data_IF_463036872943
#
_entry.id   IF_463036872943
#
_cell.length_a   1.000
_cell.length_b   1.000
_cell.length_c   1.000
_cell.angle_alpha   90.00
_cell.angle_beta   90.00
_cell.angle_gamma   90.00
#
_symmetry.space_group_name_H-M   'P 1'
#
loop_
_entity.id
_entity.type
_entity.pdbx_description
1 polymer ?
#
# COMPACT_ATOMS: atom_id res chain seq x y z
N UNK A 1 -23.88 -15.95 55.58
CA UNK A 1 -24.51 -14.84 54.46
C UNK A 1 -23.46 -13.85 53.39
N UNK A 2 -23.53 -14.34 52.24
CA UNK A 2 -22.93 -13.98 51.30
C UNK A 2 -22.86 -12.71 51.12
N UNK A 3 -22.79 -11.46 51.44
CA UNK A 3 -22.74 -10.21 50.74
C UNK A 3 -22.45 -10.10 49.63
N UNK A 4 -23.72 -10.04 48.51
CA UNK A 4 -23.51 -9.86 46.99
C UNK A 4 -23.14 -8.43 46.72
N UNK A 5 -21.78 -8.25 46.18
CA UNK A 5 -21.61 -6.96 46.42
C UNK A 5 -22.46 -6.65 45.15
N UNK A 6 -23.00 -4.99 45.40
CA UNK A 6 -23.63 -4.37 44.36
C UNK A 6 -23.01 -4.60 42.70
N UNK A 7 -23.47 -5.07 42.02
CA UNK A 7 -22.81 -4.59 40.41
C UNK A 7 -22.45 -3.59 39.98
N UNK A 8 -21.32 -3.09 39.91
CA UNK A 8 -20.83 -1.89 39.22
C UNK A 8 -21.63 -1.02 38.20
N UNK A 9 -22.17 0.04 38.32
CA UNK A 9 -22.69 0.77 37.32
C UNK A 9 -21.83 1.10 36.29
N UNK A 10 -22.70 1.29 35.18
CA UNK A 10 -21.74 1.77 33.98
C UNK A 10 -21.63 3.07 33.40
N UNK A 11 -20.27 3.76 33.32
CA UNK A 11 -19.74 5.13 33.44
C UNK A 11 -20.25 5.75 32.76
N UNK A 12 -21.81 6.86 32.98
CA UNK A 12 -22.12 7.65 31.59
C UNK A 12 -21.54 8.25 30.53
N UNK A 13 -20.20 8.73 31.29
CA UNK A 13 -19.05 9.63 29.92
C UNK A 13 -18.59 8.63 29.12
N UNK A 14 -18.09 7.12 28.98
CA UNK A 14 -17.11 6.08 28.84
C UNK A 14 -18.14 4.96 28.16
N UNK A 15 -19.65 5.11 28.60
CA UNK A 15 -20.33 3.32 28.33
C UNK A 15 -19.76 2.43 28.75
N UNK A 16 -18.65 2.53 29.47
CA UNK A 16 -18.21 1.05 29.80
C UNK A 16 -18.13 1.00 31.31
N UNK A 17 -18.37 -0.37 31.73
CA UNK A 17 -18.45 -0.84 33.27
C UNK A 17 -16.86 -1.11 33.52
N UNK A 18 -16.57 -0.24 35.13
CA UNK A 18 -15.15 -0.16 35.59
C UNK A 18 -14.77 -1.43 35.74
N UNK A 19 -14.04 -1.65 35.34
CA UNK A 19 -13.11 -3.42 35.97
C UNK A 19 -12.53 -3.24 37.07
N UNK A 20 -12.38 -2.66 37.53
CA UNK A 20 -11.90 -2.37 39.11
C UNK A 20 -13.09 -2.15 40.21
N UNK A 21 -13.37 -2.29 41.09
CA UNK A 21 -13.93 -1.54 42.04
C UNK A 21 -12.95 -0.75 42.95
N UNK A 22 -12.53 0.87 42.72
CA UNK A 22 -12.58 1.42 43.41
C UNK A 22 -12.68 1.83 44.78
N UNK A 23 -13.51 1.56 45.22
CA UNK A 23 -14.05 1.64 46.34
C UNK A 23 -13.86 0.34 47.62
N UNK A 24 -12.53 -0.23 46.92
CA UNK A 24 -12.40 -1.43 47.91
C UNK A 24 -11.36 -1.02 48.76
N UNK A 25 -11.49 -1.40 50.16
CA UNK A 25 -10.65 -0.55 51.56
C UNK A 25 -8.84 -1.16 50.62
N UNK A 26 -9.02 -2.30 50.15
CA UNK A 26 -8.09 -2.99 49.69
C UNK A 26 -7.33 -2.26 48.20
N UNK A 27 -7.88 -1.52 47.79
CA UNK A 27 -7.30 -0.68 46.62
C UNK A 27 -6.05 -0.03 47.05
N UNK A 28 -5.05 -0.26 46.28
CA UNK A 28 -3.87 0.97 46.75
C UNK A 28 -4.23 2.35 46.36
N UNK A 29 -4.26 3.68 47.19
CA UNK A 29 -4.54 4.60 47.33
C UNK A 29 -3.71 5.59 46.20
N UNK A 30 -2.54 5.06 45.37
CA UNK A 30 -2.20 5.76 44.51
C UNK A 30 -2.20 5.20 43.11
N UNK A 31 -3.37 4.06 42.99
CA UNK A 31 -3.59 3.35 41.99
C UNK A 31 -4.73 4.24 41.64
N UNK A 32 -5.86 4.65 42.50
CA UNK A 32 -7.22 5.21 42.60
C UNK A 32 -6.54 6.82 42.08
N UNK A 33 -5.82 6.99 42.47
CA UNK A 33 -5.59 8.44 42.45
C UNK A 33 -4.50 8.64 40.31
N UNK A 34 -4.07 7.85 40.26
CA UNK A 34 -3.48 7.45 38.73
C UNK A 34 -4.49 7.65 38.16
N UNK A 35 -5.53 7.02 38.36
CA UNK A 35 -6.75 6.61 37.51
C UNK A 35 -7.34 7.53 37.75
N UNK A 36 -7.56 8.24 38.25
CA UNK A 36 -8.38 9.54 38.28
C UNK A 36 -7.82 11.05 37.79
N UNK A 37 -6.78 10.47 37.22
CA UNK A 37 -6.01 11.89 36.54
C UNK A 37 -5.85 10.84 35.10
N UNK A 38 -5.53 9.98 34.85
CA UNK A 38 -5.89 9.43 33.65
C UNK A 38 -7.11 9.84 32.82
N UNK A 39 -8.33 9.34 34.19
CA UNK A 39 -9.78 9.86 33.76
C UNK A 39 -9.47 11.59 33.38
N UNK A 40 -8.86 12.37 33.96
CA UNK A 40 -9.06 13.97 34.04
C UNK A 40 -8.63 14.39 32.55
N UNK A 41 -7.35 13.79 32.42
CA UNK A 41 -6.14 13.66 30.98
C UNK A 41 -7.73 13.44 29.73
N UNK A 42 -8.16 12.14 29.77
CA UNK A 42 -8.94 11.76 28.92
C UNK A 42 -10.14 12.60 28.88
N UNK A 43 -10.80 13.39 29.81
CA UNK A 43 -11.51 14.44 29.51
C UNK A 43 -11.12 15.47 28.75
N UNK A 44 -9.78 16.25 28.82
CA UNK A 44 -9.36 17.26 28.73
C UNK A 44 -8.70 17.50 27.22
N UNK A 45 -8.05 15.99 27.03
CA UNK A 45 -7.56 15.54 25.90
C UNK A 45 -8.14 14.94 24.50
N UNK A 46 -9.97 14.46 24.92
CA UNK A 46 -10.18 13.79 23.98
C UNK A 46 -11.91 14.36 23.55
N UNK A 47 -12.45 15.02 22.84
CA UNK A 47 -13.44 15.38 22.11
C UNK A 47 -14.54 15.99 22.86
N UNK A 48 -14.76 17.40 22.54
CA UNK A 48 -15.63 18.06 22.11
C UNK A 48 -16.94 18.37 23.43
N UNK A 49 -17.16 19.81 22.85
CA UNK A 49 -18.44 20.55 23.09
C UNK A 49 -19.65 20.03 22.57
N UNK A 50 -19.82 18.96 22.57
CA UNK A 50 -21.04 17.99 21.93
C UNK A 50 -21.94 18.24 22.46
N UNK A 51 -22.84 19.93 22.80
CA UNK A 51 -24.24 19.89 23.33
C UNK A 51 -24.76 19.96 21.97
N UNK A 52 -25.33 18.71 21.34
CA UNK A 52 -26.45 18.40 20.99
C UNK A 52 -26.50 17.74 19.61
N UNK A 53 -26.57 16.35 20.05
CA UNK A 53 -27.33 15.20 18.92
C UNK A 53 -28.24 14.45 19.86
N UNK A 54 -29.68 14.78 19.43
CA UNK A 54 -30.50 14.03 19.74
C UNK A 54 -30.47 12.01 19.83
N UNK A 55 -30.16 11.66 20.43
CA UNK A 55 -30.61 10.01 20.62
C UNK A 55 -31.61 9.88 19.95
N UNK A 56 -32.26 9.29 18.87
CA UNK A 56 -32.96 9.24 18.11
C UNK A 56 -32.98 8.48 16.38
N UNK A 57 -33.13 6.60 16.94
CA UNK A 57 -32.83 6.31 15.72
C UNK A 57 -31.42 5.99 15.38
N UNK A 58 -30.51 4.97 15.80
CA UNK A 58 -29.74 4.55 15.06
C UNK A 58 -29.63 2.99 14.96
N UNK A 59 -30.44 2.04 14.59
CA UNK A 59 -30.42 0.89 14.55
C UNK A 59 -28.94 0.46 13.79
N UNK A 60 -28.53 -0.47 14.30
CA UNK A 60 -27.36 -0.96 14.89
C UNK A 60 -26.80 -2.09 13.29
N UNK A 61 -26.06 -1.30 12.05
CA UNK A 61 -26.33 -2.64 11.08
C UNK A 61 -24.75 -3.52 11.83
N UNK A 62 -25.51 -4.34 12.78
CA UNK A 62 -24.41 -5.37 12.65
C UNK A 62 -24.58 -6.79 12.13
N UNK A 63 -24.16 -7.11 10.93
CA UNK A 63 -24.40 -7.96 9.99
C UNK A 63 -23.69 -8.53 9.13
N UNK A 64 -22.32 -7.93 8.75
CA UNK A 64 -20.87 -7.88 7.99
C UNK A 64 -20.27 -8.94 8.36
N UNK A 65 -20.16 -9.30 9.38
CA UNK A 65 -19.34 -10.74 9.98
C UNK A 65 -20.46 -11.89 9.60
N UNK A 66 -20.78 -12.67 8.63
CA UNK A 66 -20.67 -13.62 8.40
C UNK A 66 -20.09 -14.10 7.18
N UNK A 67 -18.83 -14.93 7.80
CA UNK A 67 -17.83 -16.06 6.66
C UNK A 67 -18.66 -17.26 5.82
N UNK A 68 -18.33 -16.73 4.34
CA UNK A 68 -18.24 -17.90 3.75
C UNK A 68 -17.77 -18.11 2.55
N UNK A 69 -16.27 -18.86 3.11
CA UNK A 69 -15.09 -19.08 2.54
C UNK A 69 -15.80 -20.09 1.69
N UNK A 70 -16.01 -20.32 0.24
CA UNK A 70 -17.08 -21.67 -0.85
C UNK A 70 -16.19 -21.57 -2.05
N UNK A 71 -14.98 -21.70 -2.10
CA UNK A 71 -14.72 -22.69 -3.03
C UNK A 71 -15.02 -23.74 -3.63
N UNK A 72 -16.06 -22.93 -4.58
CA UNK A 72 -16.77 -24.58 -5.44
C UNK A 72 -16.76 -24.00 -6.77
N UNK A 73 -15.58 -24.96 -7.73
CA UNK A 73 -15.34 -25.08 -9.03
C UNK A 73 -16.79 -25.63 -9.96
N UNK A 74 -17.08 -25.48 -11.16
CA UNK A 74 -18.00 -26.28 -11.92
C UNK A 74 -18.91 -25.04 -12.55
N UNK A 75 -19.23 -24.18 -13.52
CA UNK A 75 -19.72 -25.04 -14.49
C UNK A 75 -19.70 -23.59 -15.85
N UNK A 76 -19.42 -24.17 -17.15
CA UNK A 76 -19.97 -23.79 -18.55
C UNK A 76 -20.07 -24.22 -19.23
N UNK A 77 -21.29 -24.51 -20.11
CA UNK A 77 -21.86 -25.44 -21.10
C UNK A 77 -21.08 -25.13 -22.09
N UNK A 78 -21.06 -26.01 -23.15
CA UNK A 78 -20.85 -25.79 -24.37
C UNK A 78 -22.28 -24.97 -25.52
N UNK A 79 -21.44 -23.76 -26.15
CA UNK A 79 -22.11 -24.10 -27.53
C UNK A 79 -21.77 -23.53 -28.63
N UNK A 80 -22.00 -23.39 -29.70
CA UNK A 80 -21.18 -24.52 -30.86
C UNK A 80 -21.12 -23.23 -32.19
N UNK A 81 -20.46 -23.55 -33.24
CA UNK A 81 -20.40 -23.04 -34.49
C UNK A 81 -19.98 -22.26 -35.28
N UNK A 82 -19.26 -21.69 -35.96
CA UNK A 82 -19.02 -21.77 -37.29
C UNK A 82 -17.98 -22.15 -38.46
N UNK A 83 -17.89 -22.29 -39.69
CA UNK A 83 -17.03 -22.97 -40.25
C UNK A 83 -16.26 -21.66 -41.26
N UNK A 84 -14.76 -21.60 -41.65
CA UNK A 84 -14.32 -22.95 -42.07
C UNK A 84 -13.72 -21.89 -43.45
N UNK A 85 -12.14 -22.55 -43.76
CA UNK A 85 -11.80 -22.89 -45.08
C UNK A 85 -10.24 -23.54 -44.44
N UNK A 86 -10.34 -24.19 -45.74
CA UNK A 86 -9.06 -25.29 -46.47
C UNK A 86 -8.14 -24.52 -46.37
N UNK A 87 -6.71 -24.98 -46.14
CA UNK A 87 -5.88 -25.39 -47.25
C UNK A 87 -4.34 -26.35 -46.72
N UNK A 88 -4.24 -27.65 -47.69
CA UNK A 88 -3.42 -28.42 -47.95
C UNK A 88 -1.71 -27.66 -47.42
N UNK A 89 -0.66 -28.33 -47.08
CA UNK A 89 0.46 -29.02 -47.63
C UNK A 89 1.23 -30.34 -46.48
N UNK A 90 0.58 -30.86 -47.34
CA UNK A 90 1.73 -32.47 -47.06
C UNK A 90 3.17 -32.07 -46.27
N UNK A 91 3.99 -32.51 -45.31
CA UNK A 91 5.56 -32.97 -45.67
C UNK A 91 5.19 -34.45 -44.68
N UNK A 92 5.37 -35.20 -44.93
CA UNK A 92 6.48 -36.19 -44.88
C UNK A 92 7.01 -36.77 -43.10
N UNK A 93 6.71 -37.95 -42.90
CA UNK A 93 7.28 -38.53 -41.64
C UNK A 93 8.55 -38.99 -41.72
N UNK A 94 9.40 -39.29 -40.98
CA UNK A 94 9.15 -40.13 -39.33
C UNK A 94 10.01 -39.93 -37.98
N UNK A 95 9.61 -40.58 -37.12
CA UNK A 95 10.40 -41.34 -36.11
C UNK A 95 9.62 -41.78 -35.15
N UNK A 96 8.87 -43.11 -34.96
CA UNK A 96 8.56 -43.70 -33.88
C UNK A 96 9.36 -44.91 -33.73
N UNK A 97 10.43 -45.49 -32.83
CA UNK A 97 11.16 -46.48 -32.31
C UNK A 97 10.97 -47.03 -30.87
N UNK A 98 10.71 -47.77 -30.89
CA UNK A 98 10.16 -48.64 -29.22
C UNK A 98 11.68 -48.89 -28.55
N UNK A 99 11.08 -48.47 -27.20
CA UNK A 99 12.15 -48.72 -26.77
C UNK A 99 11.47 -50.71 -26.22
N UNK A 100 12.65 -51.54 -26.49
CA UNK A 100 12.65 -52.79 -25.62
C UNK A 100 13.77 -53.27 -25.68
N UNK A 101 14.78 -53.88 -24.82
CA UNK A 101 15.65 -55.04 -24.72
C UNK A 101 17.58 -54.70 -24.51
N UNK A 102 17.35 -55.25 -23.63
CA UNK A 102 18.98 -55.83 -23.23
C UNK A 102 20.15 -55.37 -22.47
N UNK A 103 19.98 -56.21 -21.40
CA UNK A 103 21.34 -56.57 -20.32
C UNK A 103 22.65 -56.06 -20.54
N UNK A 104 23.86 -55.22 -19.84
CA UNK A 104 23.72 -56.16 -18.54
C UNK A 104 24.40 -55.79 -17.37
N UNK A 105 24.55 -55.97 -16.14
CA UNK A 105 25.73 -55.35 -14.99
C UNK A 105 27.20 -56.17 -15.33
N UNK A 106 28.20 -55.83 -14.57
CA UNK A 106 28.72 -56.48 -13.79
C UNK A 106 29.32 -56.00 -12.51
N UNK A 107 29.72 -56.81 -11.71
CA UNK A 107 30.11 -56.19 -10.46
C UNK A 107 31.39 -56.47 -10.12
N UNK A 108 31.89 -55.56 -8.97
CA UNK A 108 33.38 -55.65 -8.85
C UNK A 108 32.94 -55.07 -7.05
N UNK A 109 33.76 -55.95 -5.99
CA UNK A 109 33.90 -55.39 -4.99
C UNK A 109 34.85 -54.63 -4.27
N UNK A 110 34.49 -54.82 -2.68
CA UNK A 110 34.78 -54.13 -1.28
C UNK A 110 35.91 -53.68 -1.41
N UNK A 111 36.82 -52.37 -0.86
CA UNK A 111 37.97 -52.27 -0.04
C UNK A 111 38.00 -51.18 1.04
N UNK A 112 38.07 -51.46 2.13
CA UNK A 112 37.84 -50.53 3.40
C UNK A 112 39.00 -49.69 2.88
N UNK A 113 38.96 -48.06 3.39
CA UNK A 113 39.74 -47.40 4.60
C UNK A 113 39.22 -46.33 5.19
N UNK A 114 39.41 -46.47 6.30
CA UNK A 114 39.51 -45.50 6.99
C UNK A 114 40.77 -44.00 6.86
N UNK A 115 39.42 -43.26 6.91
CA UNK A 115 39.87 -41.92 7.61
C UNK A 115 38.68 -40.53 7.77
N UNK A 116 38.35 -40.99 8.85
CA UNK A 116 37.82 -39.97 9.72
C UNK A 116 38.54 -38.54 9.66
N UNK A 117 38.16 -37.15 8.91
CA UNK A 117 38.30 -35.96 9.27
C UNK A 117 36.96 -35.43 9.11
N UNK A 118 36.82 -34.76 10.26
CA UNK A 118 35.64 -33.91 10.53
C UNK A 118 35.02 -33.39 9.70
N UNK A 119 33.45 -33.51 9.41
CA UNK A 119 32.89 -32.80 8.62
C UNK A 119 32.90 -31.85 9.33
N UNK A 120 33.29 -30.65 9.00
CA UNK A 120 33.40 -29.15 8.39
C UNK A 120 32.03 -28.86 8.22
N UNK A 121 31.26 -28.68 9.40
CA UNK A 121 29.84 -28.19 9.50
C UNK A 121 29.70 -27.05 8.27
N UNK A 122 29.28 -27.47 6.87
CA UNK A 122 28.83 -26.01 6.16
C UNK A 122 27.74 -25.44 6.45
N UNK A 123 28.44 -24.20 7.38
CA UNK A 123 27.49 -23.12 7.61
C UNK A 123 26.43 -22.47 6.64
N UNK A 124 25.59 -22.97 6.34
CA UNK A 124 24.90 -22.53 5.12
C UNK A 124 24.61 -21.25 4.80
N UNK A 125 25.36 -20.86 3.78
CA UNK A 125 25.81 -19.80 3.57
C UNK A 125 24.52 -19.25 3.16
N UNK A 126 24.41 -17.85 3.84
CA UNK A 126 23.11 -17.47 3.74
C UNK A 126 22.89 -16.93 2.12
N UNK A 127 22.16 -16.67 1.55
CA UNK A 127 21.50 -16.24 -0.22
C UNK A 127 22.28 -14.63 0.21
N UNK A 128 23.11 -13.84 -0.74
CA UNK A 128 24.07 -12.80 -0.83
C UNK A 128 22.47 -11.73 -0.39
N UNK A 129 21.09 -11.54 -1.27
CA UNK A 129 20.33 -10.49 -0.93
C UNK A 129 19.86 -10.75 0.91
N UNK A 130 19.91 -11.63 1.26
CA UNK A 130 18.92 -11.87 2.73
C UNK A 130 20.89 -11.25 3.70
N UNK A 131 21.91 -11.50 3.02
CA UNK A 131 23.28 -10.61 3.87
C UNK A 131 22.91 -9.32 3.63
N UNK A 132 22.56 -8.76 2.64
CA UNK A 132 22.38 -7.17 2.02
C UNK A 132 21.14 -6.29 2.87
N UNK A 133 19.81 -7.36 2.79
CA UNK A 133 18.92 -7.27 3.55
C UNK A 133 19.69 -6.69 5.09
N UNK A 134 19.91 -8.06 5.92
CA UNK A 134 20.48 -7.60 7.34
C UNK A 134 21.29 -6.50 7.23
N UNK A 135 22.10 -6.59 6.64
CA UNK A 135 23.21 -5.54 6.79
C UNK A 135 22.40 -3.60 6.51
N UNK A 136 21.43 -3.33 6.12
CA UNK A 136 20.90 -2.71 5.37
C UNK A 136 19.32 -2.05 6.75
N UNK A 137 19.16 -3.24 6.89
CA UNK A 137 17.95 -3.05 7.91
C UNK A 137 18.02 -1.82 9.04
N UNK A 138 19.02 -1.45 9.35
CA UNK A 138 19.14 -0.26 10.63
C UNK A 138 18.61 1.31 9.99
N UNK A 139 19.62 1.29 8.36
CA UNK A 139 20.07 2.21 7.39
C UNK A 139 18.38 2.65 6.66
N UNK A 140 17.96 1.37 6.18
CA UNK A 140 16.42 1.71 5.54
C UNK A 140 15.07 1.84 7.06
N UNK A 141 15.52 1.48 7.76
CA UNK A 141 14.81 1.69 9.12
C UNK A 141 14.56 3.24 9.37
N UNK A 142 16.03 3.79 9.40
CA UNK A 142 16.18 5.38 9.58
C UNK A 142 15.53 5.91 8.69
N UNK A 143 15.90 5.61 7.59
CA UNK A 143 15.42 6.66 6.05
C UNK A 143 13.89 6.27 6.31
N UNK A 144 13.15 4.97 6.74
CA UNK A 144 11.44 5.33 6.52
C UNK A 144 10.86 6.27 7.67
N UNK A 145 11.39 5.91 9.09
CA UNK A 145 10.75 6.79 9.89
C UNK A 145 11.47 8.17 9.67
N UNK A 146 12.27 8.68 9.33
CA UNK A 146 12.18 10.08 9.00
C UNK A 146 11.79 10.59 7.40
N UNK A 147 11.42 9.71 6.58
CA UNK A 147 10.39 9.76 5.45
C UNK A 147 9.45 10.13 5.88
N UNK A 148 8.80 9.21 6.48
CA UNK A 148 7.05 9.25 7.31
C UNK A 148 7.24 10.81 7.94
N UNK A 149 8.38 11.16 8.48
CA UNK A 149 8.10 12.02 9.57
C UNK A 149 8.15 13.62 8.55
N UNK A 150 8.75 13.43 8.01
CA UNK A 150 8.72 14.47 6.77
C UNK A 150 7.52 14.53 6.02
N UNK A 151 6.91 13.64 5.55
CA UNK A 151 5.91 13.45 5.16
C UNK A 151 4.62 13.69 5.80
N UNK A 152 4.57 13.50 7.23
CA UNK A 152 3.26 13.84 7.73
C UNK A 152 3.58 15.03 8.16
N UNK A 153 4.51 15.75 8.31
CA UNK A 153 4.58 16.84 8.52
C UNK A 153 4.32 17.87 7.10
N UNK A 154 4.70 17.87 6.13
CA UNK A 154 4.80 18.47 5.06
C UNK A 154 2.95 18.06 4.41
N UNK A 155 2.45 17.23 4.96
CA UNK A 155 0.85 16.70 4.72
C UNK A 155 -0.20 17.91 5.03
N UNK A 156 0.35 18.10 6.34
CA UNK A 156 -0.09 19.73 7.17
C UNK A 156 -0.12 20.61 7.03
N UNK A 157 1.17 21.02 5.82
CA UNK A 157 1.65 22.46 5.78
C UNK A 157 1.50 22.74 4.06
N UNK A 158 0.66 21.23 3.41
CA UNK A 158 0.31 21.70 2.50
C UNK A 158 -0.89 22.83 1.93
N UNK A 159 -0.23 24.07 1.34
CA UNK A 159 -0.88 25.12 1.26
C UNK A 159 -2.21 24.31 0.84
N UNK A 160 -3.59 24.60 1.69
CA UNK A 160 -4.73 24.04 0.89
C UNK A 160 -4.75 25.06 -0.67
N UNK A 161 -5.09 24.72 -1.67
CA UNK A 161 -4.87 25.96 -2.96
C UNK A 161 -5.94 26.74 -2.35
N UNK A 162 -5.43 27.82 -1.55
CA UNK A 162 -6.56 28.89 -1.42
C UNK A 162 -7.25 29.37 -3.10
N UNK A 163 -8.22 30.51 -3.43
CA UNK A 163 -8.86 30.74 -4.60
C UNK A 163 -7.82 31.33 -5.51
N UNK A 164 -7.22 32.13 -4.82
CA UNK A 164 -5.94 32.51 -5.56
C UNK A 164 -4.79 31.85 -6.39
N UNK A 165 -4.22 31.09 -5.62
CA UNK A 165 -3.11 30.35 -5.99
C UNK A 165 -3.92 29.25 -7.12
N UNK A 166 -4.78 29.02 -6.96
CA UNK A 166 -6.30 28.45 -7.70
C UNK A 166 -6.30 29.57 -9.37
N UNK A 167 -6.57 30.30 -9.28
CA UNK A 167 -6.77 31.56 -10.22
C UNK A 167 -5.92 31.69 -10.87
N UNK A 168 -4.63 31.29 -10.18
CA UNK A 168 -3.31 31.88 -10.80
C UNK A 168 -2.92 30.41 -11.55
N UNK A 169 -3.19 29.13 -11.32
CA UNK A 169 -2.78 28.27 -11.66
C UNK A 169 -3.92 28.17 -12.79
N UNK A 170 -4.75 28.43 -12.94
CA UNK A 170 -5.62 28.60 -14.54
C UNK A 170 -5.46 29.51 -15.09
N UNK A 171 -4.25 30.71 -15.30
CA UNK A 171 -4.44 31.47 -15.10
C UNK A 171 -2.85 31.07 -16.23
N UNK A 172 -1.84 30.22 -15.90
CA UNK A 172 -1.08 29.43 -16.53
C UNK A 172 -1.22 28.24 -17.78
N UNK A 173 -2.06 27.67 -16.69
CA UNK A 173 -2.73 26.49 -17.74
C UNK A 173 -3.28 27.49 -18.95
N UNK A 174 -4.24 28.58 -18.92
CA UNK A 174 -4.84 29.07 -20.41
C UNK A 174 -3.83 29.86 -21.50
N UNK A 175 -2.69 30.14 -20.43
CA UNK A 175 -1.42 30.71 -21.49
C UNK A 175 -0.95 29.52 -22.06
N UNK A 176 -0.14 28.47 -21.12
CA UNK A 176 0.04 27.40 -21.77
C UNK A 176 -0.42 26.97 -23.09
N UNK A 177 -1.64 26.67 -22.86
CA UNK A 177 -3.02 26.16 -24.07
C UNK A 177 -2.99 26.63 -25.15
N UNK A 178 -2.46 28.20 -25.19
CA UNK A 178 -2.45 29.25 -26.25
C UNK A 178 -0.94 29.22 -26.63
N UNK A 179 0.07 28.80 -25.93
CA UNK A 179 1.22 28.89 -26.44
C UNK A 179 1.07 27.56 -27.66
N UNK A 180 0.94 26.37 -26.87
CA UNK A 180 1.06 25.17 -27.09
C UNK A 180 0.30 24.65 -28.68
N UNK A 181 -0.82 25.49 -29.20
CA UNK A 181 -1.70 25.57 -30.55
C UNK A 181 -2.22 24.42 -30.58
N UNK A 182 -2.78 24.10 -28.99
CA UNK A 182 -3.34 22.47 -28.72
C UNK A 182 -4.45 22.57 -29.90
N UNK A 183 -4.59 21.46 -30.75
CA UNK A 183 -5.16 21.13 -31.72
C UNK A 183 -6.85 21.95 -31.57
N UNK A 184 -6.83 22.51 -32.71
CA UNK A 184 -8.56 23.36 -32.97
C UNK A 184 -9.92 22.17 -32.42
N UNK A 185 -9.79 21.28 -31.91
CA UNK A 185 -10.94 20.71 -31.04
C UNK A 185 -10.35 19.37 -29.87
N UNK A 186 -11.54 19.31 -29.00
CA UNK A 186 -11.33 18.63 -28.14
C UNK A 186 -11.30 19.56 -26.96
N UNK A 187 -10.73 18.61 -25.41
CA UNK A 187 -10.33 18.96 -24.60
C UNK A 187 -10.03 20.28 -24.10
N UNK A 188 -8.81 20.90 -25.15
CA UNK A 188 -8.05 22.15 -24.88
C UNK A 188 -8.47 23.21 -25.84
N UNK A 189 -9.41 23.58 -26.59
CA UNK A 189 -10.37 24.16 -27.28
C UNK A 189 -11.30 24.53 -26.33
N UNK A 190 -12.03 23.56 -25.55
CA UNK A 190 -13.60 24.16 -24.47
C UNK A 190 -12.33 24.18 -23.11
N UNK A 191 -11.50 24.16 -22.60
CA UNK A 191 -10.39 24.91 -21.64
C UNK A 191 -10.25 26.14 -21.57
N UNK A 192 -9.90 26.11 -23.47
CA UNK A 192 -9.89 27.91 -23.58
C UNK A 192 -10.64 28.55 -23.47
N UNK A 193 -11.70 28.23 -24.00
CA UNK A 193 -13.07 29.03 -24.25
C UNK A 193 -13.52 29.39 -22.97
N UNK A 194 -13.61 28.26 -22.03
CA UNK A 194 -13.84 28.52 -20.65
C UNK A 194 -12.91 29.08 -19.85
N UNK A 195 -11.62 29.06 -20.12
CA UNK A 195 -10.73 30.33 -19.66
C UNK A 195 -10.54 31.74 -20.20
N UNK A 196 -11.33 32.01 -21.63
CA UNK A 196 -10.77 33.11 -22.20
C UNK A 196 -10.99 34.20 -21.58
N UNK A 197 -11.72 34.70 -20.76
CA UNK A 197 -12.11 35.71 -19.68
C UNK A 197 -11.68 35.36 -18.78
N UNK A 198 -10.81 34.77 -17.98
CA UNK A 198 -10.29 34.43 -16.82
C UNK A 198 -8.81 35.83 -16.86
N UNK A 199 -9.08 35.98 -15.48
CA UNK A 199 -7.58 36.98 -15.38
C UNK A 199 -7.67 36.52 -13.88
N UNK A 200 -6.08 37.23 -13.62
CA UNK A 200 -5.86 37.28 -12.02
C UNK A 200 -5.24 38.50 -12.12
N UNK A 201 -5.44 39.42 -11.18
CA UNK A 201 -4.96 40.57 -10.53
C UNK A 201 -3.37 40.90 -10.77
N UNK A 202 -3.45 41.57 -11.28
CA UNK A 202 -1.48 42.23 -11.44
C UNK A 202 -1.06 42.00 -10.35
N UNK A 203 -1.43 42.07 -8.74
CA UNK A 203 -0.38 41.96 -7.72
C UNK A 203 -0.04 40.91 -7.59
N UNK A 204 -0.77 40.05 -7.92
CA UNK A 204 -0.92 38.45 -7.39
C UNK A 204 0.38 37.84 -8.91
N UNK A 205 -0.09 38.26 -9.94
CA UNK A 205 0.63 37.93 -10.68
C UNK A 205 2.36 38.64 -10.50
N UNK A 206 2.79 39.69 -9.87
CA UNK A 206 3.75 40.05 -9.69
C UNK A 206 5.09 39.34 -8.67
N UNK A 207 3.60 38.93 -7.77
CA UNK A 207 4.39 38.05 -6.87
C UNK A 207 4.84 36.61 -6.78
N UNK A 208 4.07 36.22 -8.15
CA UNK A 208 4.47 34.86 -8.39
C UNK A 208 5.14 34.65 -9.78
N UNK A 209 6.05 34.70 -10.29
CA UNK A 209 7.05 34.29 -11.86
C UNK A 209 6.83 32.66 -12.24
N UNK A 210 5.90 31.95 -12.04
CA UNK A 210 5.52 30.40 -12.15
C UNK A 210 5.59 30.08 -13.38
N UNK A 211 5.92 29.00 -13.93
CA UNK A 211 6.64 28.45 -15.15
C UNK A 211 5.69 27.29 -15.01
N UNK A 212 4.30 26.72 -16.00
CA UNK A 212 3.61 25.43 -15.48
C UNK A 212 4.75 24.27 -16.16
N UNK A 213 5.10 23.18 -15.99
CA UNK A 213 6.15 22.16 -15.86
C UNK A 213 4.46 21.08 -16.76
N UNK A 214 5.42 21.06 -17.85
CA UNK A 214 4.72 20.03 -19.01
C UNK A 214 4.75 18.66 -18.23
N UNK A 215 5.04 17.91 -17.49
CA UNK A 215 5.39 17.17 -16.68
C UNK A 215 4.17 17.09 -16.43
N UNK A 216 3.67 17.89 -15.41
CA UNK A 216 2.15 18.23 -15.09
C UNK A 216 0.91 18.38 -15.49
N UNK A 217 0.98 19.20 -17.08
CA UNK A 217 0.11 19.64 -17.48
C UNK A 217 -0.30 18.09 -18.27
N UNK A 218 0.78 17.45 -18.92
CA UNK A 218 0.08 15.70 -19.54
C UNK A 218 -0.81 14.97 -18.89
N UNK A 219 -0.85 15.12 -17.53
CA UNK A 219 -1.77 13.96 -16.76
C UNK A 219 -2.70 15.17 -16.44
N UNK A 220 -2.57 16.04 -16.14
CA UNK A 220 -3.63 17.03 -15.97
C UNK A 220 -5.06 16.99 -16.69
N UNK A 221 -4.17 17.28 -17.92
CA UNK A 221 -4.80 17.58 -19.00
C UNK A 221 -6.43 15.89 -19.73
N UNK A 222 -5.45 14.60 -19.20
CA UNK A 222 -5.91 13.54 -19.59
C UNK A 222 -6.69 13.25 -18.77
N UNK A 223 -6.69 13.85 -17.17
CA UNK A 223 -7.76 13.80 -16.39
C UNK A 223 -8.67 14.90 -16.83
N UNK A 224 -8.72 16.03 -17.34
CA UNK A 224 -9.85 17.24 -16.98
C UNK A 224 -10.29 16.14 -18.75
N UNK A 225 -9.82 15.42 -19.31
CA UNK A 225 -10.81 14.91 -20.15
C UNK A 225 -11.44 13.99 -19.95
N UNK A 226 -11.46 13.03 -18.79
CA UNK A 226 -12.42 12.16 -18.67
C UNK A 226 -13.29 12.53 -17.51
N UNK A 227 -13.40 13.77 -17.12
CA UNK A 227 -14.53 14.51 -16.59
C UNK A 227 -15.46 15.23 -17.36
N UNK A 228 -16.32 15.18 -16.91
CA UNK A 228 -17.16 16.29 -17.66
C UNK A 228 -17.08 18.03 -17.31
N UNK A 229 -16.77 18.37 -17.54
CA UNK A 229 -16.48 20.10 -17.36
C UNK A 229 -17.31 21.28 -17.66
N UNK A 230 -17.81 21.54 -17.07
CA UNK A 230 -19.41 22.95 -17.24
C UNK A 230 -18.79 24.19 -17.01
N UNK A 231 -18.11 24.50 -16.21
CA UNK A 231 -17.78 25.91 -15.69
C UNK A 231 -16.00 25.67 -15.03
N UNK A 232 -15.19 26.53 -14.54
CA UNK A 232 -14.26 26.82 -14.11
C UNK A 232 -13.84 26.36 -12.97
N UNK A 233 -15.07 26.43 -11.93
CA UNK A 233 -15.59 25.28 -10.50
C UNK A 233 -15.28 24.01 -10.73
N UNK A 234 -15.66 23.54 -11.76
CA UNK A 234 -15.48 22.20 -12.01
C UNK A 234 -13.89 21.88 -12.29
N UNK A 235 -13.33 22.78 -12.98
CA UNK A 235 -12.03 22.87 -13.07
C UNK A 235 -10.78 22.74 -12.00
N UNK A 236 -11.18 24.07 -10.84
CA UNK A 236 -10.63 24.13 -9.63
C UNK A 236 -11.04 22.78 -8.79
N UNK A 237 -11.83 22.02 -9.04
CA UNK A 237 -12.28 21.07 -7.87
C UNK A 237 -11.60 19.65 -8.50
N UNK A 238 -11.56 19.64 -10.00
CA UNK A 238 -10.45 18.56 -10.66
C UNK A 238 -8.89 18.96 -10.11
N UNK A 239 -8.41 20.30 -10.05
CA UNK A 239 -6.87 21.02 -10.17
C UNK A 239 -6.79 20.23 -8.32
N UNK A 240 -7.85 20.76 -7.29
CA UNK A 240 -7.59 20.22 -5.52
C UNK A 240 -7.64 19.15 -5.36
N UNK A 241 -8.74 18.29 -6.82
CA UNK A 241 -9.08 16.90 -6.13
C UNK A 241 -9.71 17.12 -4.97
N UNK A 242 -10.77 17.82 -4.65
CA UNK A 242 -11.64 17.62 -4.00
C UNK A 242 -12.32 15.49 -3.96
N UNK A 243 -11.23 15.01 -3.39
CA UNK A 243 -11.09 13.45 -3.40
C UNK A 243 -12.60 13.32 -2.33
N UNK A 244 -13.05 13.85 -1.12
CA UNK A 244 -14.04 13.73 -0.26
C UNK A 244 -14.93 13.37 -1.23
N UNK A 245 -15.73 13.51 -2.68
CA UNK A 245 -17.03 13.23 -3.05
C UNK A 245 -16.54 11.87 -4.07
N UNK A 246 -15.02 12.11 -4.19
CA UNK A 246 -14.77 10.76 -5.05
C UNK A 246 -14.12 9.44 -3.96
N UNK A 247 -14.42 9.30 -3.15
CA UNK A 247 -14.08 8.55 -2.33
C UNK A 247 -14.71 7.40 -2.96
N UNK A 248 -13.61 6.02 -2.93
CA UNK A 248 -13.86 4.90 -3.63
C UNK A 248 -15.06 3.91 -2.10
N UNK A 249 -16.01 3.50 -2.71
CA UNK A 249 -17.17 2.84 -1.81
C UNK A 249 -17.16 1.24 -1.85
N UNK A 250 -15.99 0.85 -2.48
CA UNK A 250 -16.15 -0.87 -3.24
C UNK A 250 -14.79 -1.15 -3.36
N UNK A 251 -14.83 -2.37 -3.76
CA UNK A 251 -13.48 -3.46 -4.25
C UNK A 251 -13.11 -3.05 -5.28
N UNK A 252 -14.27 -2.63 -6.33
CA UNK A 252 -13.40 -2.39 -8.02
C UNK A 252 -13.25 -1.05 -7.90
N UNK A 253 -13.83 0.18 -7.31
CA UNK A 253 -13.24 1.26 -7.38
C UNK A 253 -12.36 1.76 -6.87
N UNK A 254 -11.91 0.85 -5.47
CA UNK A 254 -10.51 1.40 -5.15
C UNK A 254 -9.32 0.50 -5.91
N UNK A 255 -9.52 -0.36 -7.09
CA UNK A 255 -8.71 -0.97 -7.33
C UNK A 255 -8.17 0.20 -8.69
N UNK A 256 -9.61 0.86 -9.29
CA UNK A 256 -9.59 1.35 -10.41
C UNK A 256 -8.83 2.42 -9.78
N UNK A 257 -9.48 3.05 -8.85
CA UNK A 257 -8.88 4.02 -8.03
C UNK A 257 -7.30 4.37 -8.23
N UNK A 258 -6.53 3.05 -7.50
CA UNK A 258 -4.90 3.38 -7.44
C UNK A 258 -4.06 2.38 -8.64
N UNK A 259 -5.29 2.23 -9.70
CA UNK A 259 -4.14 2.16 -11.17
C UNK A 259 -4.51 3.45 -11.96
N UNK A 260 -5.49 4.38 -11.62
CA UNK A 260 -5.65 5.29 -11.98
C UNK A 260 -5.17 6.55 -11.68
N UNK A 261 -4.37 7.00 -10.06
CA UNK A 261 -3.97 7.50 -9.54
C UNK A 261 -2.77 7.21 -9.24
N UNK A 262 -1.45 8.31 -8.74
CA UNK A 262 -0.61 8.07 -7.98
C UNK A 262 -0.67 8.52 -6.37
N UNK A 263 -0.35 7.99 -5.09
CA UNK A 263 -0.23 8.90 -3.98
C UNK A 263 -0.01 9.82 -3.85
N UNK A 264 -0.05 10.46 -2.92
CA UNK A 264 0.49 11.80 -2.30
C UNK A 264 -0.38 11.40 -1.04
N UNK A 265 0.36 12.36 -0.33
CA UNK A 265 0.17 12.85 1.33
C UNK A 265 -1.16 13.86 1.46
N UNK A 266 -1.71 14.50 0.65
CA UNK A 266 -2.72 14.95 0.13
C UNK A 266 -4.03 14.38 0.35
N UNK A 267 -3.99 12.93 -0.33
CA UNK A 267 -5.13 11.96 -0.17
C UNK A 267 -5.28 11.18 0.77
N UNK A 268 -4.25 11.18 1.47
CA UNK A 268 -4.26 10.33 2.64
C UNK A 268 -4.52 11.01 3.72
N UNK A 269 -4.39 12.57 3.87
CA UNK A 269 -4.97 13.32 5.30
C UNK A 269 -6.39 13.87 4.86
N UNK A 270 -7.06 13.65 3.55
CA UNK A 270 -8.30 14.43 3.31
C UNK A 270 -9.45 13.64 3.25
N UNK A 271 -9.00 12.54 2.41
CA UNK A 271 -9.67 11.18 1.49
C UNK A 271 -9.60 9.77 2.53
N UNK A 272 -8.44 9.09 2.99
CA UNK A 272 -8.21 8.41 3.17
C UNK A 272 -8.54 8.16 4.65
N UNK A 273 -9.16 7.75 5.22
CA UNK A 273 -9.09 7.05 6.57
C UNK A 273 -8.11 5.91 6.99
N UNK A 274 -8.28 5.98 8.30
CA UNK A 274 -7.36 4.50 8.66
C UNK A 274 -8.11 3.19 8.34
N UNK A 275 -9.60 2.98 8.57
CA UNK A 275 -10.20 2.04 7.53
C UNK A 275 -9.82 1.73 5.98
N UNK A 276 -9.62 3.10 5.20
CA UNK A 276 -9.60 2.82 4.19
C UNK A 276 -7.90 2.25 4.32
N UNK A 277 -7.10 2.62 4.99
CA UNK A 277 -6.22 2.15 4.31
C UNK A 277 -6.46 0.59 4.76
N UNK A 278 -6.69 -0.35 5.98
CA UNK A 278 -6.90 -2.07 6.03
C UNK A 278 -7.66 -2.11 4.62
N UNK A 279 -8.37 -1.43 4.38
CA UNK A 279 -8.65 -2.17 2.58
C UNK A 279 -7.23 -2.12 1.85
N UNK A 280 -7.09 -0.93 1.54
CA UNK A 280 -6.05 -1.35 0.81
C UNK A 280 -5.17 -2.52 0.91
N UNK A 281 -4.24 -2.54 2.28
CA UNK A 281 -3.64 -3.49 2.73
C UNK A 281 -4.34 -4.89 2.15
N UNK A 282 -5.80 -5.28 2.30
CA UNK A 282 -6.45 -5.90 1.73
C UNK A 282 -6.52 -6.50 0.50
N UNK A 283 -6.56 -5.46 -0.43
CA UNK A 283 -6.00 -5.57 -1.76
C UNK A 283 -4.85 -6.13 -2.30
N UNK A 284 -3.89 -5.13 -1.56
CA UNK A 284 -2.74 -5.86 -1.86
C UNK A 284 -1.80 -7.03 -1.71
N UNK A 285 -2.56 -7.70 -0.39
CA UNK A 285 -2.89 -9.14 -0.33
C UNK A 285 -3.09 -9.83 -0.88
N UNK A 286 -4.32 -9.60 -1.50
CA UNK A 286 -5.06 -10.42 -2.71
C UNK A 286 -4.43 -10.49 -3.69
N UNK A 287 -4.22 -9.41 -4.44
CA UNK A 287 -4.32 -8.93 -6.09
C UNK A 287 -2.73 -8.72 -6.55
N UNK A 288 -2.07 -7.98 -5.92
CA UNK A 288 -1.67 -6.57 -6.15
C UNK A 288 0.60 -7.22 -6.29
N UNK A 289 0.56 -8.32 -5.17
CA UNK A 289 1.69 -8.76 -4.85
C UNK A 289 2.24 -9.58 -5.80
N UNK A 290 1.19 -10.41 -6.65
CA UNK A 290 1.32 -11.29 -8.06
C UNK A 290 1.31 -10.03 -9.53
N UNK A 291 0.72 -9.14 -9.25
CA UNK A 291 1.18 -8.06 -10.52
C UNK A 291 2.30 -7.36 -10.29
N UNK A 292 2.67 -7.03 -9.17
CA UNK A 292 3.75 -6.32 -8.95
C UNK A 292 5.30 -7.26 -9.17
N UNK A 293 5.38 -8.57 -9.47
CA UNK A 293 6.13 -9.64 -9.76
C UNK A 293 5.93 -10.20 -11.45
N UNK A 294 5.00 -9.53 -11.56
CA UNK A 294 4.61 -10.12 -13.30
C UNK A 294 4.27 -8.53 -14.25
N UNK A 295 4.26 -7.55 -13.98
CA UNK A 295 4.14 -6.43 -14.27
C UNK A 295 4.96 -5.10 -14.03
N UNK A 296 6.14 -4.76 -14.40
CA UNK A 296 7.04 -3.97 -13.72
C UNK A 296 6.73 -2.76 -13.62
N UNK A 297 6.10 -1.94 -14.75
CA UNK A 297 5.98 -0.96 -15.03
C UNK A 297 4.61 -0.17 -13.83
N UNK A 298 3.40 -1.07 -14.00
CA UNK A 298 2.63 -1.26 -12.64
C UNK A 298 3.10 -1.57 -11.39
N UNK A 299 3.95 -2.29 -10.96
CA UNK A 299 4.34 -2.53 -9.59
C UNK A 299 5.00 -1.43 -9.11
N UNK A 300 5.73 0.01 -10.34
CA UNK A 300 6.24 0.90 -9.28
C UNK A 300 5.35 1.95 -8.94
N UNK A 301 3.84 2.07 -9.15
CA UNK A 301 2.89 2.45 -8.77
C UNK A 301 2.24 1.74 -7.34
N UNK A 302 2.14 0.94 -7.83
CA UNK A 302 1.73 -0.02 -6.44
C UNK A 302 2.31 -0.01 -5.31
N UNK A 303 3.80 0.14 -5.48
CA UNK A 303 4.91 -0.23 -4.31
C UNK A 303 4.93 1.59 -4.04
N UNK A 304 4.71 2.63 -4.51
CA UNK A 304 4.38 3.69 -4.20
C UNK A 304 3.14 4.00 -3.16
N UNK A 305 1.99 3.14 -3.55
CA UNK A 305 0.55 3.12 -2.77
C UNK A 305 1.08 2.27 -1.10
N UNK A 306 1.77 1.32 -1.74
CA UNK A 306 2.38 0.79 -0.27
C UNK A 306 3.03 1.22 0.62
N UNK A 307 4.05 2.24 0.17
CA UNK A 307 4.66 2.93 0.94
C UNK A 307 3.70 3.86 1.98
N UNK A 308 2.93 4.39 0.92
CA UNK A 308 2.14 5.35 1.56
C UNK A 308 1.15 5.14 2.45
N UNK A 309 0.82 3.74 2.43
CA UNK A 309 -0.22 2.82 3.27
C UNK A 309 0.54 2.56 4.69
N UNK A 310 1.91 2.74 4.37
CA UNK A 310 3.14 2.04 5.77
C UNK A 310 3.27 3.58 6.09
N UNK A 311 3.44 4.13 5.76
CA UNK A 311 3.94 5.31 6.53
C UNK A 311 2.08 6.07 7.37
N UNK A 312 1.17 6.03 7.01
CA UNK A 312 -0.32 6.18 7.22
C UNK A 312 -0.60 5.33 8.42
N UNK A 313 -0.33 4.43 8.26
CA UNK A 313 -0.48 2.94 9.17
C UNK A 313 -0.02 4.25 10.54
N UNK A 314 -1.60 3.77 11.48
CA UNK A 314 -1.30 3.96 13.37
C UNK A 314 -0.52 2.85 13.78
N UNK A 315 0.71 3.71 14.66
CA UNK A 315 1.41 2.86 15.71
C UNK A 315 0.27 1.95 16.57
N UNK A 316 -0.77 2.34 16.63
CA UNK A 316 -1.29 1.83 18.16
C UNK A 316 -2.34 0.93 17.43
N UNK A 317 -1.72 -0.29 16.81
CA UNK A 317 -3.04 -1.20 16.39
C UNK A 317 -3.32 -2.25 17.55
N UNK A 318 -4.72 -2.93 16.94
CA UNK A 318 -4.81 -3.73 18.26
C UNK A 318 -4.34 -5.24 17.87
N UNK A 319 -4.92 -6.41 18.32
CA UNK A 319 -4.51 -7.57 17.92
C UNK A 319 -4.82 -8.06 16.71
N UNK A 320 -6.20 -7.92 16.20
CA UNK A 320 -6.26 -8.53 14.80
C UNK A 320 -5.99 -8.01 13.76
N UNK A 321 -5.67 -6.20 13.86
CA UNK A 321 -5.09 -5.88 12.77
C UNK A 321 -3.49 -5.89 13.03
N UNK A 322 -3.12 -6.24 14.13
CA UNK A 322 -1.47 -6.73 13.95
C UNK A 322 -1.18 -8.32 13.21
N UNK A 323 -2.29 -9.01 13.91
CA UNK A 323 -2.16 -10.48 13.32
C UNK A 323 -2.58 -10.33 11.29
N UNK A 324 -3.60 -9.60 11.10
CA UNK A 324 -3.36 -9.03 9.43
C UNK A 324 -2.31 -8.97 8.94
N UNK A 325 -1.78 -7.78 9.22
CA UNK A 325 -0.92 -7.16 9.52
C UNK A 325 0.31 -8.42 8.97
N UNK A 326 1.06 -9.54 10.22
CA UNK A 326 1.09 -10.17 10.27
C UNK A 326 1.05 -10.86 9.13
N UNK A 327 0.01 -11.73 8.74
CA UNK A 327 -0.39 -12.56 7.92
C UNK A 327 -0.05 -11.97 6.42
N UNK A 328 -0.18 -10.61 6.12
CA UNK A 328 -0.25 -10.17 5.20
C UNK A 328 1.83 -10.06 4.89
N UNK A 329 2.58 -9.36 5.95
CA UNK A 329 4.11 -9.65 5.88
C UNK A 329 4.32 -11.44 5.58
N UNK A 330 3.70 -12.26 6.02
CA UNK A 330 4.27 -13.22 6.10
C UNK A 330 4.11 -13.89 4.50
N UNK A 331 3.26 -13.05 3.62
CA UNK A 331 2.97 -14.03 2.48
C UNK A 331 4.01 -12.49 1.52
N UNK A 332 4.54 -11.49 1.97
CA UNK A 332 5.71 -10.32 1.41
C UNK A 332 6.88 -11.36 1.58
N UNK A 333 7.12 -12.58 2.59
CA UNK A 333 8.41 -13.19 3.34
C UNK A 333 8.27 -14.04 2.10
N UNK A 334 7.28 -15.15 2.03
CA UNK A 334 6.89 -15.98 1.03
C UNK A 334 7.76 -15.85 -0.45
N UNK A 335 6.78 -14.34 -0.63
CA UNK A 335 7.06 -14.12 -1.83
C UNK A 335 8.75 -13.45 -1.95
N UNK A 336 9.12 -13.52 -1.28
CA UNK A 336 10.28 -12.98 -1.13
C UNK A 336 11.29 -14.14 -1.16
N UNK A 337 11.41 -15.14 -0.34
CA UNK A 337 11.97 -16.24 -0.54
C UNK A 337 11.74 -16.70 -2.08
N UNK A 338 10.75 -17.18 -2.12
CA UNK A 338 10.14 -18.37 -3.59
C UNK A 338 11.06 -17.44 -4.60
N UNK A 339 10.67 -16.08 -4.95
CA UNK A 339 11.20 -15.07 -6.22
C UNK A 339 12.08 -14.88 -6.28
N UNK A 340 12.53 -14.13 -5.14
CA UNK A 340 13.89 -13.17 -5.43
C UNK A 340 15.57 -13.97 -4.55
N UNK A 341 14.98 -15.77 -3.97
CA UNK A 341 16.30 -16.45 -3.35
C UNK A 341 16.28 -17.43 -4.54
N UNK A 342 14.98 -18.02 -4.23
CA UNK A 342 15.11 -19.38 -4.60
C UNK A 342 14.98 -19.66 -6.17
N UNK A 343 14.46 -18.53 -6.57
CA UNK A 343 14.27 -18.72 -8.34
C UNK A 343 15.16 -17.75 -8.63
N UNK A 344 16.49 -17.13 -8.38
CA UNK A 344 17.41 -16.17 -8.91
C UNK A 344 18.10 -17.08 -9.70
N UNK A 345 18.28 -17.21 -10.97
CA UNK A 345 19.39 -17.65 -11.26
C UNK A 345 20.95 -17.53 -10.73
N UNK A 346 21.77 -18.64 -10.39
CA UNK A 346 23.01 -17.97 -9.81
C UNK A 346 24.12 -17.48 -10.38
N UNK A 347 23.89 -17.73 -12.19
CA UNK A 347 24.65 -17.69 -13.40
C UNK A 347 24.71 -15.72 -14.02
N UNK A 348 23.61 -15.24 -14.14
CA UNK A 348 23.05 -13.96 -14.18
C UNK A 348 23.38 -12.52 -13.39
N UNK A 349 24.76 -12.27 -12.83
CA UNK A 349 24.82 -11.35 -12.64
C UNK A 349 23.87 -9.85 -12.50
N UNK A 350 23.15 -9.81 -13.99
CA UNK A 350 22.68 -8.92 -14.30
C UNK A 350 21.13 -9.06 -14.63
N UNK A 351 20.25 -8.45 -13.77
CA UNK A 351 18.71 -8.10 -13.53
C UNK A 351 18.39 -9.07 -13.12
N UNK A 352 18.01 -9.26 -11.74
CA UNK A 352 16.94 -9.81 -11.13
C UNK A 352 15.95 -8.14 -11.02
N UNK A 353 14.93 -8.74 -12.12
CA UNK A 353 14.08 -7.72 -12.02
C UNK A 353 13.09 -7.18 -10.87
N UNK A 354 13.60 -6.89 -10.04
CA UNK A 354 13.16 -6.71 -8.20
C UNK A 354 12.81 -5.36 -8.72
N UNK A 355 11.22 -5.09 -7.89
CA UNK A 355 10.22 -4.03 -8.30
C UNK A 355 11.12 -3.04 -6.98
N UNK A 356 11.94 -2.11 -7.69
CA UNK A 356 13.17 -1.18 -7.01
C UNK A 356 12.13 -0.30 -6.67
N UNK A 357 11.86 0.09 -5.31
CA UNK A 357 10.97 0.84 -5.05
C UNK A 357 10.97 2.23 -5.59
N UNK A 358 10.38 3.10 -5.99
CA UNK A 358 10.42 4.26 -6.94
C UNK A 358 9.59 5.46 -6.29
N UNK A 359 10.32 6.55 -5.94
CA UNK A 359 10.04 7.55 -4.60
C UNK A 359 8.64 7.96 -5.95
N UNK A 360 7.39 8.21 -4.92
CA UNK A 360 6.56 9.32 -5.29
C UNK A 360 7.17 10.81 -5.68
N UNK A 361 6.45 11.74 -6.94
CA UNK A 361 6.82 12.75 -7.12
C UNK A 361 7.07 13.68 -6.29
N UNK A 362 5.96 13.75 -5.28
CA UNK A 362 6.00 14.32 -3.49
C UNK A 362 7.55 14.35 -3.12
N UNK A 363 7.88 13.16 -2.65
CA UNK A 363 8.54 12.85 -1.93
C UNK A 363 9.82 13.40 -2.57
N UNK A 364 10.69 13.28 -3.73
CA UNK A 364 11.62 14.08 -4.99
C UNK A 364 11.02 15.37 -4.72
N UNK A 365 10.29 15.78 -4.51
CA UNK A 365 9.91 17.86 -4.49
C UNK A 365 10.06 18.16 -3.07
N UNK A 366 10.47 17.19 -2.00
CA UNK A 366 10.86 17.45 -1.09
C UNK A 366 12.27 17.09 -0.47
N UNK A 367 12.58 17.27 -1.21
CA UNK A 367 14.54 16.58 -1.36
C UNK A 367 14.61 15.19 -0.36
N UNK A 368 13.63 14.52 -0.03
CA UNK A 368 13.70 12.91 0.33
C UNK A 368 14.51 11.81 -0.36
N UNK A 369 15.79 11.87 -0.03
CA UNK A 369 16.81 10.59 -0.77
C UNK A 369 16.28 9.47 -0.31
N UNK A 370 16.68 8.53 -1.90
CA UNK A 370 16.54 6.96 -1.30
C UNK A 370 17.59 6.63 -0.77
N UNK A 371 17.25 5.47 -0.64
CA UNK A 371 18.77 4.77 1.05
C UNK A 371 19.29 4.12 -0.21
N UNK A 372 20.22 4.14 0.80
CA UNK A 372 21.20 3.48 0.12
C UNK A 372 20.91 2.05 -0.61
N UNK A 373 21.27 1.35 -1.65
CA UNK A 373 21.43 -0.17 -1.96
C UNK A 373 19.37 -0.55 -2.00
N UNK A 374 18.44 0.79 -2.10
CA UNK A 374 17.20 0.79 -2.80
C UNK A 374 16.43 -0.53 -1.84
N UNK A 375 16.04 -0.62 -0.90
CA UNK A 375 14.94 -1.43 -0.99
C UNK A 375 13.67 -1.95 -1.80
N UNK A 376 13.67 -3.39 -2.11
CA UNK A 376 11.86 -3.48 -2.62
C UNK A 376 11.33 -2.92 -1.32
N UNK A 377 10.07 -2.70 -2.08
CA UNK A 377 8.48 -2.08 -1.20
C UNK A 377 8.33 -3.41 -0.69
N UNK A 378 8.96 -4.94 -1.00
CA UNK A 378 8.41 -5.75 -0.38
C UNK A 378 8.87 -6.06 0.78
N UNK A 379 10.41 -5.86 0.81
CA UNK A 379 11.65 -5.11 2.12
C UNK A 379 11.26 -4.95 2.98
N UNK A 380 10.84 -3.75 2.57
CA UNK A 380 10.25 -2.61 3.77
C UNK A 380 9.04 -3.11 4.25
N UNK A 381 7.98 -3.74 3.64
CA UNK A 381 7.30 -3.77 4.08
C UNK A 381 7.43 -5.18 5.72
N UNK A 382 8.31 -6.08 5.48
CA UNK A 382 8.71 -6.85 6.29
C UNK A 382 9.58 -6.01 7.12
N UNK A 383 10.59 -4.89 6.92
CA UNK A 383 11.08 -4.70 7.71
C UNK A 383 10.21 -3.55 8.67
N UNK A 384 9.41 -2.85 8.33
CA UNK A 384 8.06 -1.89 8.94
C UNK A 384 7.69 -2.69 9.97
N UNK A 385 7.21 -3.74 9.43
CA UNK A 385 6.22 -5.39 10.15
C UNK A 385 6.99 -5.65 11.72
N UNK A 386 8.50 -6.05 10.99
CA UNK A 386 9.48 -6.72 11.96
C UNK A 386 10.04 -5.25 13.31
N UNK A 387 10.43 -4.78 12.57
CA UNK A 387 11.40 -3.45 13.46
C UNK A 387 10.37 -2.67 14.29
N UNK A 388 9.26 -1.72 13.73
CA UNK A 388 8.18 -1.28 13.86
C UNK A 388 7.01 -1.54 14.75
N UNK A 389 6.75 -2.57 14.14
CA UNK A 389 5.24 -3.49 14.84
C UNK A 389 5.53 -4.73 15.90
N UNK A 390 6.88 -4.83 15.92
CA UNK A 390 7.80 -5.59 16.96
C UNK A 390 7.53 -7.50 16.62
N UNK A 391 6.58 -8.04 15.19
CA UNK A 391 7.11 -9.29 14.91
C UNK A 391 8.46 -9.56 14.05
N UNK A 392 9.50 -9.84 15.15
CA UNK A 392 10.69 -10.52 14.69
C UNK A 392 11.06 -11.38 14.05
N UNK A 393 10.05 -12.25 14.58
CA UNK A 393 9.82 -13.63 13.71
C UNK A 393 9.92 -13.64 11.97
N UNK A 394 9.62 -12.37 12.04
CA UNK A 394 9.75 -12.97 9.88
C UNK A 394 11.15 -12.04 9.86
N UNK A 395 12.01 -12.26 10.41
CA UNK A 395 13.43 -12.17 9.94
C UNK A 395 14.28 -13.31 10.51
N UNK A 396 13.38 -14.17 10.78
CA UNK A 396 14.48 -15.18 11.34
C UNK A 396 14.40 -15.99 10.44
N UNK A 397 15.54 -16.11 9.55
CA UNK A 397 15.24 -16.96 8.07
C UNK A 397 15.82 -18.45 8.35
N UNK A 398 16.34 -18.47 9.46
CA UNK A 398 16.90 -19.72 9.58
C UNK A 398 16.11 -21.05 9.62
N UNK A 399 15.15 -21.01 10.04
CA UNK A 399 13.94 -21.63 10.46
C UNK A 399 12.90 -21.88 8.81
N UNK A 400 13.18 -21.00 7.60
CA UNK A 400 11.91 -21.01 6.56
C UNK A 400 13.14 -21.56 5.41
N UNK A 401 14.25 -21.36 5.61
CA UNK A 401 15.20 -21.95 4.63
C UNK A 401 15.14 -23.93 4.24
N UNK A 402 14.81 -24.18 6.07
CA UNK A 402 15.16 -25.63 5.90
C UNK A 402 13.69 -26.11 5.84
N UNK A 403 13.23 -25.70 4.87
CA UNK A 403 11.53 -26.60 4.80
C UNK A 403 11.54 -27.00 3.29
N UNK A 404 12.68 -26.78 2.69
CA UNK A 404 12.66 -27.64 1.84
C UNK A 404 13.48 -29.39 2.11
#
# INVERSE_FOLDING_TARGET
MEYKKPSPSVDPIFGQVPVFGLNDEDVNPFVVQYLKDVRREALTTNATNYKGANQKNAKYLANIYDDSDNDHNDYRPHDSNSEGNSEARDIVNPNKRSIDDLITQPPFDTEENTNSNPTEQTTSDLPLRLKIFDQNVNQWLTWFKDSKTEILKSAFTTQEYDDDILNLLLFYLKEHLTETKTSNSGIGSHLQNLLKNHKVSNEVLALHSWTIDETWVTPTLARLRSIRIRDIDDIKTCLVGDYKNKKPRNYDQWTRFIRENDPNSSMFSTMITQDDIWIILKFMKQNWLKVMIKTPEKSARTGMWLLYAMFYLSENLNSTQISTLRDFAKKCQRLYLDKFILHSPVTQEDKIPSPVLRLPSEMVGLEILQPQENPTVVELVLLVVSEIFGQKDLLEWSGVVKMD
#
